data_IF_701915521410
#
_entry.id   IF_701915521410
#
_cell.length_a   1.000
_cell.length_b   1.000
_cell.length_c   1.000
_cell.angle_alpha   90.00
_cell.angle_beta   90.00
_cell.angle_gamma   90.00
#
_symmetry.space_group_name_H-M   'P 1'
#
loop_
_entity.id
_entity.type
_entity.pdbx_description
1 polymer ?
#
# COMPACT_ATOMS: atom_id res chain seq x y z
N UNK A 1 -8.49 -16.85 -22.92
CA UNK A 1 -7.83 -17.30 -21.27
C UNK A 1 -8.76 -16.17 -20.81
N UNK A 2 -9.42 -17.16 -19.19
CA UNK A 2 -10.24 -16.15 -18.12
C UNK A 2 -9.56 -15.24 -17.51
N UNK A 3 -9.55 -13.78 -17.93
CA UNK A 3 -8.88 -13.20 -16.94
C UNK A 3 -9.12 -12.87 -15.67
N UNK A 4 -7.63 -12.69 -14.68
CA UNK A 4 -8.09 -12.68 -13.66
C UNK A 4 -7.73 -11.05 -12.53
N UNK A 5 -8.48 -11.24 -11.67
CA UNK A 5 -7.87 -9.78 -10.63
C UNK A 5 -6.88 -10.02 -9.88
N UNK A 6 -6.12 -9.19 -10.11
CA UNK A 6 -4.75 -9.20 -9.09
C UNK A 6 -4.71 -8.30 -8.22
N UNK A 7 -4.69 -8.67 -6.40
CA UNK A 7 -3.65 -7.79 -5.70
C UNK A 7 -2.64 -7.89 -5.31
N UNK A 8 -1.83 -6.60 -6.09
CA UNK A 8 0.03 -7.16 -5.32
C UNK A 8 0.31 -6.26 -3.89
N UNK A 9 0.90 -7.12 -3.00
CA UNK A 9 1.26 -6.54 -1.69
C UNK A 9 0.28 -6.80 -0.99
N UNK A 10 -0.82 -7.67 -0.65
CA UNK A 10 -2.20 -7.95 -0.23
C UNK A 10 -2.14 -7.85 1.02
N UNK A 11 -0.87 -8.00 2.02
CA UNK A 11 -1.35 -8.72 3.17
C UNK A 11 -2.43 -10.02 3.44
N UNK A 12 -1.47 -10.67 4.39
CA UNK A 12 -2.21 -11.79 4.75
C UNK A 12 -3.37 -11.60 5.51
N UNK A 13 -4.07 -10.41 5.85
CA UNK A 13 -5.00 -10.16 6.23
C UNK A 13 -6.03 -10.21 5.09
N UNK A 14 -6.24 -9.25 3.94
CA UNK A 14 -6.77 -9.06 2.64
C UNK A 14 -7.05 -10.36 2.06
N UNK A 15 -8.82 -10.20 1.90
CA UNK A 15 -9.23 -11.20 0.96
C UNK A 15 -10.38 -10.97 -0.22
N UNK A 16 -10.52 -11.11 -0.72
CA UNK A 16 -11.95 -10.67 -1.74
C UNK A 16 -12.37 -12.03 -2.98
N UNK A 17 -13.66 -12.22 -3.04
CA UNK A 17 -14.24 -13.21 -3.81
C UNK A 17 -13.95 -12.94 -5.44
N UNK A 18 -12.96 -13.87 -6.35
CA UNK A 18 -12.76 -13.64 -7.66
C UNK A 18 -11.52 -12.87 -7.74
N UNK A 19 -10.35 -12.73 -6.40
CA UNK A 19 -9.12 -11.91 -6.67
C UNK A 19 -8.27 -12.87 -6.55
N UNK A 20 -6.79 -12.79 -6.76
CA UNK A 20 -5.89 -13.44 -6.18
C UNK A 20 -4.98 -12.64 -6.10
N UNK A 21 -4.21 -13.17 -5.36
CA UNK A 21 -2.95 -12.05 -4.37
C UNK A 21 -1.70 -12.36 -4.64
N UNK A 22 -0.62 -11.95 -4.62
CA UNK A 22 0.81 -11.47 -4.76
C UNK A 22 1.34 -10.94 -3.76
N UNK A 23 2.05 -11.79 -2.66
CA UNK A 23 2.72 -11.38 -1.48
C UNK A 23 3.89 -12.27 -1.56
N UNK A 24 4.86 -12.03 -0.24
CA UNK A 24 6.05 -12.45 0.01
C UNK A 24 5.60 -13.16 1.19
N UNK A 25 4.90 -13.15 2.10
CA UNK A 25 4.01 -14.08 3.19
C UNK A 25 2.76 -14.72 2.58
N UNK A 26 3.21 -16.06 2.10
CA UNK A 26 1.82 -16.52 1.11
C UNK A 26 1.36 -17.14 2.11
N UNK A 27 -0.32 -17.37 1.88
CA UNK A 27 -0.90 -18.41 2.71
C UNK A 27 -0.73 -19.41 2.45
N UNK A 28 -0.28 -20.38 3.62
CA UNK A 28 -0.44 -21.62 3.15
C UNK A 28 -1.55 -22.27 2.57
N UNK A 29 -1.90 -23.04 1.48
CA UNK A 29 -3.06 -24.16 0.69
C UNK A 29 -4.00 -22.87 -0.13
N UNK A 30 -3.54 -21.86 -0.63
CA UNK A 30 -4.64 -21.17 -1.27
C UNK A 30 -4.33 -21.70 -2.90
N UNK A 31 -5.26 -21.52 -3.63
CA UNK A 31 -5.41 -21.72 -5.24
C UNK A 31 -5.22 -20.51 -5.73
N UNK A 32 -5.62 -18.99 -4.94
CA UNK A 32 -5.48 -17.91 -5.07
C UNK A 32 -4.44 -17.44 -4.44
N UNK A 33 -3.63 -17.76 -3.66
CA UNK A 33 -2.20 -17.26 -3.26
C UNK A 33 -1.17 -17.29 -4.26
N UNK A 34 -0.13 -16.09 -4.58
CA UNK A 34 0.63 -16.63 -5.24
C UNK A 34 1.84 -16.20 -4.56
N UNK A 35 2.54 -16.68 -4.42
CA UNK A 35 4.21 -16.59 -3.48
C UNK A 35 4.78 -15.85 -4.68
N UNK A 36 5.59 -14.68 -4.50
CA UNK A 36 6.34 -13.76 -5.38
C UNK A 36 7.53 -12.97 -5.56
N UNK A 37 7.93 -12.27 -6.49
CA UNK A 37 8.45 -10.67 -6.42
C UNK A 37 7.43 -9.92 -7.26
N UNK A 38 7.12 -8.73 -7.23
CA UNK A 38 6.33 -7.62 -7.75
C UNK A 38 7.61 -7.27 -8.96
N UNK A 39 8.48 -7.70 -9.52
CA UNK A 39 9.26 -7.54 -10.53
C UNK A 39 9.36 -9.00 -11.64
N UNK A 40 8.46 -9.93 -10.61
CA UNK A 40 8.19 -11.01 -11.22
C UNK A 40 7.12 -11.97 -10.93
N UNK A 41 6.05 -11.20 -11.81
CA UNK A 41 4.42 -12.12 -11.19
C UNK A 41 4.44 -13.66 -11.95
N UNK A 42 3.87 -14.41 -11.46
CA UNK A 42 4.25 -15.71 -11.90
C UNK A 42 2.97 -16.18 -12.50
N UNK A 43 2.31 -15.10 -13.56
CA UNK A 43 1.50 -15.04 -14.30
C UNK A 43 1.60 -14.77 -15.95
N UNK A 44 0.97 -15.64 -16.86
CA UNK A 44 1.30 -15.31 -18.17
C UNK A 44 1.25 -13.31 -18.60
N UNK A 45 1.43 -13.68 -19.71
CA UNK A 45 1.37 -12.23 -20.05
C UNK A 45 -0.38 -11.64 -20.46
N UNK A 46 -0.70 -10.65 -20.31
CA UNK A 46 -1.87 -10.41 -20.88
C UNK A 46 -3.19 -10.81 -20.08
N UNK A 47 -3.15 -11.32 -18.83
CA UNK A 47 -4.25 -12.46 -18.15
C UNK A 47 -4.64 -11.44 -17.18
N UNK A 48 -4.16 -10.35 -16.62
CA UNK A 48 -5.15 -9.94 -15.88
C UNK A 48 -6.12 -9.19 -16.23
N UNK A 49 -7.36 -8.66 -15.69
CA UNK A 49 -8.04 -7.84 -15.79
C UNK A 49 -7.80 -6.17 -15.32
N UNK A 50 -7.32 -6.56 -14.29
CA UNK A 50 -6.95 -5.72 -13.09
C UNK A 50 -6.03 -6.10 -12.39
N UNK A 51 -4.95 -5.07 -12.16
CA UNK A 51 -4.11 -4.85 -10.98
C UNK A 51 -3.87 -3.79 -9.91
N UNK A 52 -4.34 -4.61 -8.63
CA UNK A 52 -4.22 -3.34 -7.58
C UNK A 52 -2.87 -3.28 -6.27
N UNK A 53 -2.54 -2.26 -5.88
CA UNK A 53 -1.29 -2.23 -5.40
C UNK A 53 -1.43 -1.20 -4.67
N UNK A 54 -1.59 -1.15 -3.25
CA UNK A 54 -1.47 -0.48 -2.35
C UNK A 54 -0.31 -0.50 -0.67
N UNK A 55 -0.23 0.67 -0.61
CA UNK A 55 0.84 0.91 0.20
C UNK A 55 2.13 0.06 0.40
N UNK A 56 2.59 -0.54 -0.96
CA UNK A 56 3.40 -0.74 -1.29
C UNK A 56 4.97 -0.18 -2.23
N UNK A 57 4.66 0.85 -2.86
CA UNK A 57 5.52 1.70 -3.28
C UNK A 57 6.56 2.30 -2.64
N UNK A 58 6.22 3.23 -1.74
CA UNK A 58 6.67 3.85 -0.58
C UNK A 58 7.86 2.80 0.17
N UNK A 59 7.93 1.31 -0.13
CA UNK A 59 8.92 0.36 0.54
C UNK A 59 9.57 0.06 -0.42
N UNK A 60 9.50 0.08 -1.38
CA UNK A 60 10.39 -0.22 -2.35
C UNK A 60 11.72 0.46 -3.04
N UNK A 61 12.73 0.57 -3.07
CA UNK A 61 13.94 1.56 -3.17
C UNK A 61 13.29 1.69 -4.53
N UNK A 62 13.40 2.90 -5.11
CA UNK A 62 12.95 3.99 -6.44
C UNK A 62 13.59 3.58 -7.73
N UNK A 63 15.01 3.10 -7.14
CA UNK A 63 16.01 2.17 -8.59
C UNK A 63 15.35 1.49 -9.28
N UNK A 64 13.95 0.01 -8.46
CA UNK A 64 13.25 -1.11 -9.00
C UNK A 64 12.22 -0.65 -8.64
N UNK A 65 11.22 0.31 -8.46
CA UNK A 65 10.46 0.57 -9.14
C UNK A 65 9.30 0.44 -10.84
N UNK A 66 10.23 1.11 -11.30
CA UNK A 66 10.51 0.94 -13.22
C UNK A 66 10.17 -0.06 -13.55
N UNK A 67 11.09 -1.43 -13.19
CA UNK A 67 10.85 -3.26 -13.27
C UNK A 67 9.48 -3.47 -12.47
N UNK A 68 9.49 -2.95 -11.83
CA UNK A 68 7.58 -3.34 -11.15
C UNK A 68 6.46 -2.46 -12.09
N UNK A 69 6.78 -1.31 -12.32
CA UNK A 69 5.37 -0.85 -13.42
C UNK A 69 5.84 -1.53 -14.46
N UNK A 70 6.94 -2.27 -15.53
CA UNK A 70 6.74 -3.02 -16.65
C UNK A 70 6.28 -4.50 -16.39
N UNK A 71 6.32 -4.92 -14.94
CA UNK A 71 6.08 -6.53 -14.58
C UNK A 71 4.62 -6.06 -14.99
N UNK A 72 3.89 -5.17 -14.11
CA UNK A 72 2.53 -4.71 -14.19
C UNK A 72 1.89 -4.38 -15.28
N UNK A 73 2.50 -3.56 -16.18
CA UNK A 73 2.08 -3.75 -17.62
C UNK A 73 2.42 -5.16 -17.74
N UNK A 74 2.96 -5.96 -18.31
CA UNK A 74 3.45 -7.36 -19.04
C UNK A 74 2.11 -7.87 -18.66
N UNK A 75 1.32 -8.14 -16.98
CA UNK A 75 0.12 -8.81 -16.88
C UNK A 75 -1.30 -8.37 -17.11
N UNK A 76 -0.98 -7.17 -17.22
CA UNK A 76 -2.41 -6.56 -17.70
C UNK A 76 -2.79 -6.71 -19.26
N UNK A 77 -4.00 -7.29 -19.10
CA UNK A 77 -4.48 -7.14 -20.81
C UNK A 77 -4.70 -5.38 -21.24
N UNK A 78 -4.37 -5.45 -22.80
CA UNK A 78 -4.43 -3.78 -23.22
C UNK A 78 -5.86 -3.13 -22.58
N UNK A 79 -6.91 -3.19 -22.00
CA UNK A 79 -7.95 -2.70 -21.65
C UNK A 79 -8.00 -2.74 -20.46
N UNK A 80 -6.72 -3.30 -19.52
CA UNK A 80 -6.42 -3.82 -17.97
C UNK A 80 -6.32 -2.41 -17.12
N UNK A 81 -6.82 -2.16 -15.98
CA UNK A 81 -6.94 -1.18 -15.20
C UNK A 81 -5.83 -1.48 -14.38
N UNK A 82 -4.69 -0.25 -13.94
CA UNK A 82 -3.87 -0.48 -12.54
C UNK A 82 -4.83 0.77 -11.52
N UNK A 83 -4.80 0.41 -10.62
CA UNK A 83 -5.28 1.36 -9.80
C UNK A 83 -4.00 0.94 -8.34
N UNK A 84 -3.13 2.17 -7.81
CA UNK A 84 -1.98 2.56 -7.16
C UNK A 84 -2.80 3.08 -6.01
N UNK A 85 -2.14 3.03 -4.79
CA UNK A 85 -2.83 3.70 -3.40
C UNK A 85 -1.35 3.76 -3.02
N UNK A 86 -0.65 4.91 -2.38
CA UNK A 86 0.28 5.34 -1.52
C UNK A 86 0.39 6.63 -0.98
N UNK A 87 1.15 6.88 -0.01
CA UNK A 87 1.07 8.64 0.48
C UNK A 87 1.21 9.05 -0.37
N UNK A 88 0.58 10.53 -0.78
CA UNK A 88 0.68 11.40 -1.20
C UNK A 88 1.78 12.43 -0.73
N UNK A 89 2.78 12.59 -1.17
CA UNK A 89 3.99 13.70 -0.85
C UNK A 89 3.54 14.99 -0.95
N UNK A 90 2.79 15.10 -1.43
CA UNK A 90 2.30 16.83 -1.74
C UNK A 90 1.61 16.93 -0.93
N UNK A 91 0.57 16.62 -0.52
CA UNK A 91 -0.46 16.36 0.17
C UNK A 91 0.36 17.13 1.77
N UNK A 92 1.00 15.69 2.57
CA UNK A 92 1.79 15.75 3.71
C UNK A 92 2.75 16.84 3.83
N UNK A 93 3.55 17.42 2.57
CA UNK A 93 4.91 18.35 2.79
C UNK A 93 3.77 19.56 2.83
N UNK A 94 2.75 19.98 2.30
CA UNK A 94 2.05 20.96 2.37
C UNK A 94 1.36 21.29 3.45
N UNK A 95 0.84 20.01 4.37
CA UNK A 95 0.55 20.03 5.64
C UNK A 95 1.60 20.71 6.71
N UNK A 96 2.90 20.25 6.46
CA UNK A 96 3.80 20.41 7.25
C UNK A 96 4.29 21.68 6.91
N UNK A 97 4.37 22.54 5.41
CA UNK A 97 4.99 23.47 5.49
C UNK A 97 3.92 25.06 6.24
N UNK A 98 2.68 24.49 6.35
CA UNK A 98 1.21 25.29 6.68
C UNK A 98 1.17 24.64 8.08
N UNK A 99 2.13 23.87 9.17
CA UNK A 99 1.76 23.43 10.30
C UNK A 99 0.59 23.12 10.86
N UNK A 100 0.01 22.31 9.79
CA UNK A 100 -1.11 21.93 10.09
C UNK A 100 -1.57 21.06 11.10
N UNK A 101 -1.88 21.47 11.93
CA UNK A 101 -1.92 20.70 13.15
C UNK A 101 -3.01 19.29 13.20
N UNK A 102 -4.14 19.74 12.70
CA UNK A 102 -5.37 19.02 12.28
C UNK A 102 -5.03 17.84 11.31
N UNK A 103 -4.58 18.32 9.90
CA UNK A 103 -3.99 16.91 9.21
C UNK A 103 -3.24 15.76 10.60
N UNK A 104 -2.20 16.18 11.16
CA UNK A 104 -1.20 15.69 11.83
C UNK A 104 -1.86 15.08 12.81
N UNK A 105 -2.61 15.22 13.77
CA UNK A 105 -3.51 14.89 14.62
C UNK A 105 -4.45 13.76 14.01
N UNK A 106 -4.78 13.97 12.72
CA UNK A 106 -5.89 12.59 12.17
C UNK A 106 -4.60 11.51 11.37
N UNK A 107 -3.74 12.12 10.83
CA UNK A 107 -2.29 10.91 10.24
C UNK A 107 -2.00 10.28 11.72
N UNK A 108 -1.65 10.94 12.69
CA UNK A 108 -1.42 10.16 13.88
C UNK A 108 -2.49 9.12 14.81
N UNK A 109 -4.01 9.83 14.22
CA UNK A 109 -4.82 8.89 14.57
C UNK A 109 -5.17 7.53 13.73
N UNK A 110 -5.04 7.81 12.59
CA UNK A 110 -4.27 6.39 11.66
C UNK A 110 -3.82 5.70 11.70
N UNK A 111 -2.42 6.40 12.01
CA UNK A 111 -0.45 6.00 12.22
C UNK A 111 -0.27 5.93 13.51
N UNK A 112 -0.54 5.20 14.49
CA UNK A 112 -0.11 5.45 15.99
C UNK A 112 1.38 4.87 15.62
N UNK A 113 2.11 4.63 15.11
CA UNK A 113 3.68 4.40 14.65
C UNK A 113 4.33 5.98 14.49
N UNK A 114 3.49 6.79 13.57
CA UNK A 114 3.94 8.49 13.60
C UNK A 114 4.56 9.31 14.44
N UNK A 115 5.98 9.30 14.35
CA UNK A 115 6.72 10.43 15.60
C UNK A 115 6.17 11.38 15.74
N UNK A 116 6.14 11.75 17.20
CA UNK A 116 6.37 13.66 17.18
C UNK A 116 6.63 14.28 17.61
N UNK A 117 8.13 13.52 18.41
CA UNK A 117 9.25 13.81 18.85
C UNK A 117 10.16 15.17 18.12
N UNK A 118 9.88 15.23 16.93
CA UNK A 118 10.64 16.56 16.24
C UNK A 118 9.78 17.02 15.77
N UNK A 119 8.37 17.21 15.90
CA UNK A 119 7.55 18.55 15.62
C UNK A 119 7.37 18.32 13.94
N UNK A 120 6.50 19.04 13.47
CA UNK A 120 5.90 18.83 12.45
C UNK A 120 7.03 18.29 11.23
N UNK A 121 8.24 18.54 11.05
CA UNK A 121 9.42 18.28 9.92
C UNK A 121 9.58 17.07 10.71
N UNK A 122 9.80 16.35 11.63
CA UNK A 122 9.66 14.80 11.90
C UNK A 122 8.53 13.95 11.60
N UNK A 123 6.99 14.92 11.56
CA UNK A 123 6.37 13.93 11.16
C UNK A 123 6.45 13.87 9.71
N UNK A 124 6.47 14.83 9.01
CA UNK A 124 6.84 15.14 7.52
C UNK A 124 7.60 13.73 7.29
N UNK A 125 9.03 14.37 7.44
CA UNK A 125 9.97 12.70 7.27
C UNK A 125 9.40 11.63 7.99
N UNK A 126 8.55 11.26 8.80
CA UNK A 126 8.51 9.97 8.69
C UNK A 126 7.59 9.51 7.59
N UNK A 127 6.70 9.96 6.63
CA UNK A 127 6.43 9.80 5.86
C UNK A 127 7.23 9.43 4.48
N UNK A 128 8.08 10.14 4.10
CA UNK A 128 9.17 9.58 3.25
C UNK A 128 10.09 8.56 3.63
N UNK A 129 10.72 8.46 5.09
CA UNK A 129 11.82 7.70 5.40
C UNK A 129 11.32 7.39 7.22
N UNK A 130 10.75 6.19 7.35
CA UNK A 130 9.94 5.48 8.68
C UNK A 130 11.68 4.21 9.06
N UNK A 131 11.43 3.59 10.16
CA UNK A 131 12.01 2.94 10.35
C UNK A 131 11.18 1.65 10.66
N UNK A 132 11.81 0.50 10.16
CA UNK A 132 11.01 -0.88 10.09
C UNK A 132 12.12 -1.47 9.29
N UNK A 133 11.50 -3.02 9.01
CA UNK A 133 12.45 -4.09 9.02
C UNK A 133 11.75 -5.07 7.64
N UNK A 134 11.83 -3.72 6.50
CA UNK A 134 11.64 -4.36 5.11
C UNK A 134 12.97 -4.31 4.45
N UNK A 135 14.00 -3.16 4.61
CA UNK A 135 15.16 -3.10 4.12
C UNK A 135 16.49 -2.83 5.22
N UNK A 136 17.35 -3.19 4.72
CA UNK A 136 18.64 -2.96 5.77
C UNK A 136 19.29 -2.30 5.32
N UNK A 137 19.55 -0.89 6.11
CA UNK A 137 21.16 -0.20 5.75
C UNK A 137 21.82 -0.55 6.43
N UNK A 138 22.99 -0.83 5.22
CA UNK A 138 24.06 -1.22 5.62
C UNK A 138 25.41 -0.12 5.53
N UNK A 139 26.85 -0.36 6.46
CA UNK A 139 27.84 0.31 6.59
C UNK A 139 28.22 0.03 4.65
N UNK A 140 29.59 1.91 4.38
CA UNK A 140 30.10 1.49 3.51
C UNK A 140 30.80 0.00 3.14
N UNK A 141 31.02 -0.38 3.29
CA UNK A 141 31.63 -1.70 3.63
C UNK A 141 30.96 -3.00 3.44
N UNK A 142 29.29 -3.00 3.73
CA UNK A 142 28.90 -4.23 3.18
C UNK A 142 28.78 -4.64 4.83
N UNK A 143 29.63 -4.65 5.52
CA UNK A 143 29.86 -5.45 6.39
C UNK A 143 29.33 -5.35 8.01
N UNK A 144 28.25 -4.25 8.12
CA UNK A 144 27.86 -4.35 9.47
C UNK A 144 26.15 -3.60 9.14
N UNK A 145 25.56 -4.14 9.71
CA UNK A 145 23.88 -3.49 9.90
C UNK A 145 23.77 -2.57 10.60
N UNK A 146 23.29 -1.63 10.13
CA UNK A 146 23.39 -0.25 10.99
C UNK A 146 22.09 0.15 11.30
N UNK A 147 21.22 0.09 10.85
CA UNK A 147 19.56 -0.21 10.95
C UNK A 147 18.42 -0.94 10.17
N UNK A 148 17.31 -0.80 10.19
CA UNK A 148 16.00 -1.15 8.93
C UNK A 148 15.22 0.02 8.66
N UNK A 149 14.83 0.15 7.87
CA UNK A 149 13.56 1.12 6.99
C UNK A 149 12.62 1.03 6.50
N UNK A 150 11.44 1.19 6.77
CA UNK A 150 10.08 0.54 5.96
C UNK A 150 10.15 1.86 5.02
N UNK A 151 9.16 2.57 4.91
CA UNK A 151 9.49 3.59 3.66
C UNK A 151 10.98 3.89 3.69
N UNK A 152 11.11 4.19 1.86
CA UNK A 152 12.74 4.71 1.43
C UNK A 152 12.21 5.92 0.70
N UNK A 153 11.06 6.24 -0.43
CA UNK A 153 10.35 7.08 -0.76
C UNK A 153 8.93 7.95 -0.63
N UNK A 154 8.87 8.63 -1.37
CA UNK A 154 7.29 9.03 -1.10
C UNK A 154 6.97 9.77 -2.89
N UNK A 155 5.99 9.55 -3.64
CA UNK A 155 5.59 10.25 -4.39
C UNK A 155 4.64 10.81 -4.07
N UNK A 156 4.54 12.25 -5.58
CA UNK A 156 3.37 13.11 -5.26
C UNK A 156 2.80 12.68 -7.03
N UNK A 157 1.61 12.79 -7.53
CA UNK A 157 1.13 12.74 -8.80
C UNK A 157 1.87 12.38 -10.20
N UNK A 158 2.64 13.86 -10.39
CA UNK A 158 3.35 14.27 -11.25
C UNK A 158 4.51 12.92 -11.47
N UNK A 159 5.71 12.72 -10.25
CA UNK A 159 6.03 11.45 -10.00
C UNK A 159 5.63 10.29 -10.92
N UNK A 160 4.37 9.75 -9.82
CA UNK A 160 3.96 8.92 -10.58
C UNK A 160 3.17 8.39 -12.05
N UNK A 161 3.02 9.85 -12.57
CA UNK A 161 2.49 9.86 -13.89
C UNK A 161 3.69 10.00 -15.01
N UNK A 162 4.33 10.38 -14.53
CA UNK A 162 5.80 10.14 -15.92
C UNK A 162 6.16 8.68 -15.21
N UNK A 163 6.40 7.82 -14.50
CA UNK A 163 6.70 6.32 -14.16
C UNK A 163 5.60 5.71 -14.93
N UNK A 164 4.67 5.85 -14.62
CA UNK A 164 3.46 5.39 -15.67
C UNK A 164 3.45 5.47 -16.62
N UNK A 165 3.19 6.45 -17.15
CA UNK A 165 3.31 7.11 -18.92
C UNK A 165 4.91 6.09 -19.56
N UNK A 166 6.15 6.67 -18.78
CA UNK A 166 6.88 5.63 -19.24
C UNK A 166 7.10 3.93 -18.95
N UNK A 167 6.28 3.60 -18.72
CA UNK A 167 6.02 2.50 -18.37
C UNK A 167 5.14 1.23 -19.43
N UNK A 168 4.12 2.59 -19.84
CA UNK A 168 3.26 2.02 -20.86
C UNK A 168 2.09 2.10 -20.66
N UNK A 169 1.40 2.90 -19.77
CA UNK A 169 0.19 2.84 -18.89
C UNK A 169 -0.37 4.72 -19.59
N UNK A 170 -1.45 4.47 -20.99
CA UNK A 170 -1.21 5.70 -21.40
C UNK A 170 -2.90 6.86 -21.00
N UNK A 171 -3.56 6.26 -19.93
CA UNK A 171 -4.46 7.09 -19.41
C UNK A 171 -4.77 7.26 -17.57
N UNK A 172 -3.31 7.96 -17.49
CA UNK A 172 -3.02 8.19 -15.74
C UNK A 172 -3.56 9.27 -15.68
N UNK A 173 -4.42 8.81 -14.33
CA UNK A 173 -5.29 9.95 -13.34
C UNK A 173 -5.37 9.74 -12.10
N UNK A 174 -5.26 11.05 -11.37
CA UNK A 174 -5.41 11.52 -9.77
C UNK A 174 -7.08 11.13 -9.40
N UNK A 175 -7.51 10.24 -8.60
CA UNK A 175 -8.71 9.47 -8.51
C UNK A 175 -8.83 9.80 -6.93
N UNK A 176 -10.54 10.49 -6.94
CA UNK A 176 -10.66 10.66 -5.58
C UNK A 176 -11.04 9.28 -4.71
N UNK A 177 -11.15 9.52 -3.46
CA UNK A 177 -11.28 7.90 -2.75
C UNK A 177 -13.10 7.11 -3.22
N UNK A 178 -12.98 5.91 -3.88
CA UNK A 178 -13.63 5.20 -4.51
C UNK A 178 -14.20 5.85 -5.16
N UNK A 179 -13.58 6.52 -6.14
CA UNK A 179 -13.71 6.84 -7.38
C UNK A 179 -13.18 6.30 -8.74
N UNK A 180 -13.84 5.65 -9.30
CA UNK A 180 -13.73 4.61 -9.92
C UNK A 180 -14.96 4.40 -11.10
N UNK A 181 -14.46 4.05 -12.41
CA UNK A 181 -15.07 3.44 -14.00
C UNK A 181 -15.32 2.02 -13.38
N UNK A 182 -14.19 1.41 -12.72
CA UNK A 182 -14.28 -0.10 -12.39
C UNK A 182 -15.14 -0.45 -10.51
N UNK A 183 -15.90 -1.43 -11.15
CA UNK A 183 -16.82 -1.21 -9.49
C UNK A 183 -16.56 -1.60 -8.62
N UNK A 184 -15.04 -2.93 -8.36
CA UNK A 184 -14.80 -3.23 -7.82
C UNK A 184 -13.87 -1.72 -6.72
N UNK A 185 -13.73 -1.28 -7.09
CA UNK A 185 -12.61 -0.04 -6.63
C UNK A 185 -13.92 1.30 -5.89
N UNK A 186 -14.90 0.91 -6.18
CA UNK A 186 -16.21 1.92 -5.44
C UNK A 186 -16.38 1.45 -3.97
N UNK A 187 -15.70 0.39 -3.83
CA UNK A 187 -15.63 -0.57 -1.86
C UNK A 187 -14.55 0.15 -1.39
N UNK A 188 -14.67 0.96 -0.57
CA UNK A 188 -13.67 1.42 0.60
C UNK A 188 -12.68 -0.13 1.54
N UNK A 189 -11.30 -0.31 1.48
CA UNK A 189 -11.08 -1.21 2.61
C UNK A 189 -11.73 -1.26 4.08
N UNK A 190 -12.76 -2.55 4.64
CA UNK A 190 -13.28 -2.24 5.65
C UNK A 190 -13.12 -3.66 6.17
N UNK A 191 -13.56 -4.09 7.35
CA UNK A 191 -13.35 -5.36 7.95
C UNK A 191 -14.72 -6.03 7.53
N UNK A 192 -13.89 -7.32 7.29
CA UNK A 192 -15.35 -8.55 5.99
C UNK A 192 -16.00 -8.74 7.06
N UNK A 193 -17.16 -8.81 6.73
CA UNK A 193 -18.46 -9.10 7.59
C UNK A 193 -19.01 -7.59 8.50
N UNK A 194 -18.18 -6.37 8.09
CA UNK A 194 -19.05 -5.01 8.43
C UNK A 194 -19.52 -4.49 7.46
N UNK A 195 -20.15 -3.43 7.46
CA UNK A 195 -20.99 -2.32 6.31
C UNK A 195 -19.37 -2.14 5.38
N UNK A 196 -19.86 -1.82 4.07
CA UNK A 196 -18.64 -1.45 3.03
C UNK A 196 -18.33 0.10 3.56
N UNK A 197 -17.83 0.31 4.67
CA UNK A 197 -17.77 2.15 4.80
C UNK A 197 -16.70 2.18 5.41
N UNK A 198 -15.43 3.03 5.25
CA UNK A 198 -14.66 3.70 5.64
C UNK A 198 -14.41 3.66 6.90
N UNK A 199 -13.88 2.89 7.74
CA UNK A 199 -14.06 3.63 9.46
C UNK A 199 -12.25 3.72 9.87
N UNK A 200 -11.50 4.51 10.66
CA UNK A 200 -10.58 4.97 11.05
C UNK A 200 -9.88 3.34 11.98
N UNK A 201 -9.27 2.58 11.06
CA UNK A 201 -8.66 1.22 12.00
C UNK A 201 -7.81 1.56 12.92
N UNK A 202 -7.61 2.53 14.07
CA UNK A 202 -7.38 2.38 15.05
C UNK A 202 -7.90 1.96 16.44
N UNK A 203 -6.63 1.57 17.32
CA UNK A 203 -7.45 1.17 19.32
C UNK A 203 -8.57 0.78 19.31
N UNK A 204 -9.44 2.45 19.06
CA UNK A 204 -10.81 2.58 19.46
C UNK A 204 -11.96 1.91 18.75
N UNK A 205 -11.47 1.72 17.32
CA UNK A 205 -12.33 0.69 16.82
C UNK A 205 -12.02 -0.83 16.85
N UNK A 206 -11.00 -1.15 17.27
CA UNK A 206 -10.69 -2.70 17.15
C UNK A 206 -11.19 -3.23 18.50
N UNK A 207 -10.89 -2.09 19.43
CA UNK A 207 -11.93 -2.14 21.02
C UNK A 207 -13.26 -2.05 20.53
N UNK A 208 -13.99 -1.44 19.67
CA UNK A 208 -15.41 -1.29 19.55
C UNK A 208 -16.26 -2.15 18.89
N UNK A 209 -15.31 -3.12 17.83
CA UNK A 209 -16.02 -4.34 17.59
C UNK A 209 -15.34 -5.61 17.93
N UNK A 210 -14.47 -5.55 19.00
CA UNK A 210 -13.74 -6.42 19.36
C UNK A 210 -12.72 -7.52 18.60
N UNK A 211 -12.16 -6.77 17.70
CA UNK A 211 -10.98 -7.05 16.95
C UNK A 211 -9.77 -6.79 17.94
N UNK A 212 -8.50 -7.46 16.99
CA UNK A 212 -7.30 -7.45 17.73
C UNK A 212 -6.46 -6.87 16.69
N UNK A 213 -5.43 -6.41 16.83
CA UNK A 213 -4.67 -5.78 16.01
C UNK A 213 -3.36 -5.40 16.74
N UNK A 214 -2.08 -6.18 17.48
CA UNK A 214 -1.45 -5.98 18.13
C UNK A 214 0.28 -6.69 18.06
N UNK A 215 1.12 -6.09 18.04
CA UNK A 215 2.39 -6.61 17.94
C UNK A 215 2.70 -7.37 19.35
N UNK A 216 3.04 -8.60 19.24
CA UNK A 216 3.45 -9.73 20.35
C UNK A 216 4.63 -9.52 19.90
N UNK A 217 5.89 -9.06 20.87
CA UNK A 217 7.09 -9.31 20.86
C UNK A 217 7.95 -10.21 21.24
N UNK A 218 6.93 -10.97 22.14
CA UNK A 218 7.85 -12.71 22.35
C UNK A 218 7.98 -13.16 21.23
N UNK A 219 6.42 -13.17 20.30
CA UNK A 219 6.68 -14.36 19.04
C UNK A 219 7.19 -13.65 17.90
N UNK A 220 7.47 -12.10 18.11
CA UNK A 220 7.71 -11.75 16.61
C UNK A 220 6.85 -11.53 15.65
N UNK A 221 5.46 -11.44 16.04
CA UNK A 221 4.27 -11.53 15.09
C UNK A 221 3.35 -10.53 15.47
N UNK A 222 2.57 -10.21 14.73
CA UNK A 222 1.28 -9.17 14.98
C UNK A 222 -0.01 -10.24 15.01
N UNK A 223 -0.45 -10.42 16.53
CA UNK A 223 -1.58 -10.88 16.46
C UNK A 223 -3.20 -10.18 16.13
N UNK A 224 -3.73 -11.08 14.81
CA UNK A 224 -4.82 -10.01 14.41
C UNK A 224 -5.67 -11.13 14.12
N UNK A 225 -7.28 -11.02 14.54
CA UNK A 225 -8.40 -11.57 14.80
C UNK A 225 -9.30 -11.50 13.36
N UNK A 226 -8.84 -10.40 12.26
CA UNK A 226 -9.96 -10.44 11.64
C UNK A 226 -9.34 -10.40 10.37
N UNK A 227 -10.44 -10.57 9.18
CA UNK A 227 -9.80 -10.30 7.50
C UNK A 227 -10.58 -8.72 7.51
N UNK A 228 -9.70 -8.46 6.07
CA UNK A 228 -10.08 -6.63 5.76
C UNK A 228 -10.76 -7.29 4.16
N UNK A 229 -11.59 -6.20 3.48
CA UNK A 229 -11.88 -6.84 1.62
C UNK A 229 -11.96 -4.92 1.51
N UNK A 230 -12.43 -5.12 0.25
CA UNK A 230 -12.12 -3.88 -0.34
C UNK A 230 -10.68 -3.17 -0.54
N UNK A 231 -10.73 -1.95 -1.10
CA UNK A 231 -9.83 -1.43 -1.68
C UNK A 231 -8.69 0.08 -1.20
N UNK A 232 -10.33 0.97 -0.81
CA UNK A 232 -9.06 2.41 -0.68
C UNK A 232 -9.33 2.67 0.76
N UNK A 233 -7.99 2.50 1.69
CA UNK A 233 -7.87 2.72 2.65
C UNK A 233 -7.40 3.78 3.46
N UNK A 234 -6.97 4.99 2.96
CA UNK A 234 -7.41 6.26 3.18
C UNK A 234 -7.33 7.45 3.03
N UNK A 235 -8.35 8.20 3.07
CA UNK A 235 -9.16 9.55 1.91
C UNK A 235 -8.07 10.71 2.39
N UNK A 236 -7.32 10.66 3.55
CA UNK A 236 -6.81 11.98 3.89
C UNK A 236 -5.45 11.69 3.18
N UNK A 237 -4.60 10.78 3.72
CA UNK A 237 -2.80 10.96 3.29
C UNK A 237 -2.63 10.16 2.06
N UNK A 238 -3.86 9.12 1.38
CA UNK A 238 -3.49 8.27 0.28
C UNK A 238 -3.47 9.70 -1.18
N UNK A 239 -2.59 9.25 -2.05
CA UNK A 239 -2.40 9.47 -3.31
C UNK A 239 -3.15 8.33 -4.30
N UNK A 240 -4.29 8.67 -4.88
CA UNK A 240 -5.06 7.64 -5.60
C UNK A 240 -4.44 7.77 -6.94
N UNK A 241 -3.79 6.46 -7.78
CA UNK A 241 -4.37 6.97 -9.63
C UNK A 241 -4.91 5.39 -10.10
#
# INVERSE_FOLDING_TARGET
>A
MELIKLNVGASPIWEKAGWHTLDHKVREQSQHSFGGDAAAIPVPDLSCETVFCSHMFEHIPHTRLEEILLEFNRVLNPDGVLRVLLPDLKKVAEAYVNSDTEFFREAKDEDESLRTDLGFGGMFMNFIVSPGQDTALMNRGLNQFIAGYAHLYSYDFEMMKILLERTGFGDVRKMEFCQSSYPDYEEPLHVKGLEPVWENFNQAFYKKHNLVHRYDDKSGHYEITFKVTGFDRDPLTSLIV
#
